data_IF_562768066036
#
_entry.id   IF_562768066036
#
_cell.length_a   1.000
_cell.length_b   1.000
_cell.length_c   1.000
_cell.angle_alpha   90.00
_cell.angle_beta   90.00
_cell.angle_gamma   90.00
#
_symmetry.space_group_name_H-M   'P 1'
#
loop_
_entity.id
_entity.type
_entity.pdbx_description
1 polymer ?
#
# COMPACT_ATOMS: atom_id res chain seq x y z
N UNK A 1 -3.59 -12.39 8.38
CA UNK A 1 -2.01 -12.34 7.63
C UNK A 1 -2.41 -12.37 6.41
N UNK A 2 -1.44 -11.54 5.23
CA UNK A 2 -2.24 -11.34 4.37
C UNK A 2 -0.59 -11.21 3.36
N UNK A 3 0.47 -11.55 3.53
CA UNK A 3 2.00 -11.09 3.37
C UNK A 3 1.76 -12.48 2.70
N UNK A 4 2.39 -12.63 1.00
CA UNK A 4 3.20 -13.65 0.40
C UNK A 4 3.99 -13.35 -0.65
N UNK A 5 5.08 -14.40 -1.11
CA UNK A 5 5.97 -13.86 -2.34
C UNK A 5 4.79 -14.47 -3.26
N UNK A 6 4.82 -13.75 -4.69
CA UNK A 6 3.85 -13.93 -5.44
C UNK A 6 4.82 -14.47 -6.73
N UNK A 7 6.10 -13.98 -6.96
CA UNK A 7 7.36 -14.12 -7.83
C UNK A 7 8.59 -13.67 -7.40
N UNK A 8 9.37 -14.20 -7.38
CA UNK A 8 11.04 -14.01 -7.09
C UNK A 8 11.33 -12.42 -6.74
N UNK A 9 11.55 -12.24 -5.66
CA UNK A 9 11.59 -10.52 -5.15
C UNK A 9 10.57 -9.72 -5.38
N UNK A 10 8.75 -10.12 -5.52
CA UNK A 10 8.08 -9.67 -5.68
C UNK A 10 7.08 -10.06 -4.25
N UNK A 11 6.19 -9.85 -3.68
CA UNK A 11 5.26 -9.53 -2.36
C UNK A 11 4.47 -9.01 -2.68
N UNK A 12 3.08 -9.87 -2.40
CA UNK A 12 2.14 -9.03 -2.24
C UNK A 12 2.22 -8.99 -0.59
N UNK A 13 1.81 -7.88 0.00
CA UNK A 13 1.75 -7.41 0.96
C UNK A 13 0.38 -6.28 1.65
N UNK A 14 -0.58 -6.41 0.60
CA UNK A 14 -1.46 -5.42 0.96
C UNK A 14 -2.40 -6.22 2.03
N UNK A 15 -4.01 -5.70 1.85
CA UNK A 15 -4.79 -6.30 3.13
C UNK A 15 -6.04 -6.40 2.47
N UNK A 16 -6.63 -7.77 3.08
CA UNK A 16 -8.22 -8.63 3.09
C UNK A 16 -8.93 -7.34 4.33
N UNK A 17 -10.01 -6.83 3.73
CA UNK A 17 -11.12 -5.76 4.12
C UNK A 17 -12.20 -7.05 4.21
N UNK A 18 -12.64 -7.98 5.34
CA UNK A 18 -13.73 -8.21 5.28
C UNK A 18 -15.15 -7.92 5.76
N UNK A 19 -14.77 -6.86 6.32
CA UNK A 19 -15.91 -6.06 7.20
C UNK A 19 -15.99 -4.55 6.46
N UNK A 20 -15.38 -4.54 5.14
CA UNK A 20 -16.12 -3.27 4.15
C UNK A 20 -17.78 -3.64 3.99
N UNK A 21 -18.67 -3.11 3.66
CA UNK A 21 -19.67 -2.98 3.66
C UNK A 21 -20.30 -2.42 2.24
N UNK A 22 -19.76 -1.71 1.77
CA UNK A 22 -19.64 -0.27 0.92
C UNK A 22 -18.44 -0.26 0.19
N UNK A 23 -18.29 0.10 -1.26
CA UNK A 23 -17.54 0.57 -2.10
C UNK A 23 -17.96 1.93 -2.59
N UNK A 24 -17.07 2.94 -2.31
CA UNK A 24 -17.31 4.47 -2.01
C UNK A 24 -18.95 4.53 -1.36
N UNK A 25 -18.98 4.26 -0.50
CA UNK A 25 -20.29 4.30 0.11
C UNK A 25 -21.80 4.20 -0.68
N UNK A 26 -21.23 3.39 -1.57
CA UNK A 26 -22.52 3.58 -2.91
C UNK A 26 -22.60 2.02 -3.28
N UNK A 27 -21.83 1.09 -3.26
CA UNK A 27 -21.35 0.56 -4.05
C UNK A 27 -21.68 -0.97 -2.71
N UNK A 28 -22.74 -2.16 -2.55
CA UNK A 28 -22.52 -3.53 -1.21
C UNK A 28 -21.42 -3.96 -2.00
N UNK A 29 -20.40 -4.14 -0.99
CA UNK A 29 -19.34 -5.14 -0.88
C UNK A 29 -20.20 -6.56 0.69
N UNK A 30 -20.71 -7.42 -0.14
CA UNK A 30 -21.49 -8.54 0.67
C UNK A 30 -19.71 -9.62 1.12
N UNK A 31 -19.16 -9.41 0.04
CA UNK A 31 -18.18 -10.71 0.56
C UNK A 31 -16.95 -9.64 0.72
N UNK A 32 -16.79 -8.19 1.15
CA UNK A 32 -16.00 -7.70 1.31
C UNK A 32 -14.88 -7.00 0.48
N UNK A 33 -13.83 -6.59 0.72
CA UNK A 33 -12.98 -6.23 -0.44
C UNK A 33 -11.65 -6.48 -0.41
N UNK A 34 -10.48 -5.86 -0.92
CA UNK A 34 -8.90 -5.96 -0.66
C UNK A 34 -8.35 -4.83 -1.43
N UNK A 35 -7.20 -4.48 -0.96
CA UNK A 35 -7.12 -3.13 -0.76
C UNK A 35 -5.00 -3.78 -1.25
N UNK A 36 -4.84 -3.90 -2.56
CA UNK A 36 -3.54 -4.86 -3.07
C UNK A 36 -2.83 -3.52 -3.21
N UNK A 37 -1.67 -4.02 -2.27
CA UNK A 37 -0.25 -3.17 -2.30
C UNK A 37 0.84 -4.54 -2.51
N UNK A 38 1.95 -4.00 -2.86
CA UNK A 38 2.71 -4.69 -3.35
C UNK A 38 4.37 -4.52 -3.48
N UNK A 39 5.21 -5.55 -2.54
CA UNK A 39 6.63 -4.53 -2.55
C UNK A 39 7.31 -5.32 -3.30
N UNK A 40 8.30 -4.81 -4.29
CA UNK A 40 9.31 -4.85 -4.92
C UNK A 40 10.68 -5.22 -4.63
N UNK A 41 11.86 -5.86 -4.59
CA UNK A 41 12.57 -6.29 -3.81
C UNK A 41 13.56 -6.28 -5.21
N UNK A 42 14.27 -5.63 -5.38
CA UNK A 42 15.81 -5.99 -6.21
C UNK A 42 17.41 -5.54 -5.52
N UNK A 43 18.58 -5.76 -5.81
CA UNK A 43 19.29 -6.55 -5.62
C UNK A 43 19.85 -4.58 -4.45
N UNK A 44 19.66 -3.79 -5.04
CA UNK A 44 19.89 -2.74 -4.28
C UNK A 44 18.70 -1.45 -4.02
N UNK A 45 17.78 -1.98 -4.05
CA UNK A 45 16.29 -0.60 -4.11
C UNK A 45 15.11 -1.88 -3.78
N UNK A 46 14.47 -0.86 -2.78
CA UNK A 46 13.23 -2.09 -2.56
C UNK A 46 11.65 -0.67 -2.95
N UNK A 47 10.76 -0.98 -3.35
CA UNK A 47 9.77 -0.24 -3.77
C UNK A 47 8.29 -1.11 -3.20
N UNK A 48 7.67 0.38 -2.86
CA UNK A 48 6.17 -0.35 -2.64
C UNK A 48 5.22 0.77 -3.75
N UNK A 49 4.54 -0.31 -4.04
CA UNK A 49 3.51 -0.03 -4.81
C UNK A 49 2.10 -0.23 -4.23
N UNK A 50 1.41 1.16 -4.71
CA UNK A 50 0.25 1.88 -3.59
C UNK A 50 0.40 1.37 -2.56
N UNK A 51 -0.97 2.10 -1.43
CA UNK A 51 -0.65 1.81 -0.20
C UNK A 51 -2.31 0.89 -0.24
N UNK A 52 -2.66 1.28 1.20
CA UNK A 52 -4.34 0.87 1.16
C UNK A 52 -4.99 1.92 2.36
N UNK A 53 -6.07 1.27 2.25
CA UNK A 53 -6.97 2.81 3.03
C UNK A 53 -6.61 2.93 4.32
N UNK A 54 -6.70 4.22 4.63
CA UNK A 54 -6.29 5.11 6.11
C UNK A 54 -6.37 3.97 6.83
N UNK A 55 -7.80 3.01 7.39
CA UNK A 55 -8.18 2.38 8.23
C UNK A 55 -7.42 1.11 8.34
N UNK A 56 -6.35 0.71 7.18
CA UNK A 56 -6.00 -0.33 6.71
C UNK A 56 -4.09 -0.05 6.96
N UNK A 57 -3.98 1.12 7.40
CA UNK A 57 -2.13 1.26 7.45
C UNK A 57 -1.76 0.91 8.54
N UNK A 58 -2.15 0.36 9.50
CA UNK A 58 -1.44 -0.20 11.07
C UNK A 58 -1.34 -2.08 10.04
N UNK A 59 -2.04 -2.68 9.68
CA UNK A 59 -1.74 -3.59 9.08
C UNK A 59 -1.05 -4.01 7.78
N UNK A 60 -1.32 -3.15 6.74
CA UNK A 60 0.17 -3.33 5.95
C UNK A 60 1.69 -2.69 6.71
N UNK A 61 1.61 -2.04 7.44
CA UNK A 61 2.85 -1.85 8.36
C UNK A 61 3.05 -2.77 9.35
N UNK A 62 2.40 -3.79 9.83
CA UNK A 62 2.44 -4.89 10.17
C UNK A 62 2.75 -6.18 9.28
N UNK A 63 2.34 -6.19 8.27
CA UNK A 63 2.92 -6.96 7.20
C UNK A 63 4.03 -6.49 6.43
N UNK A 64 4.55 -5.07 6.33
CA UNK A 64 6.12 -5.15 5.63
C UNK A 64 7.15 -5.36 7.05
N UNK A 65 7.07 -5.10 8.10
CA UNK A 65 7.77 -4.96 9.84
C UNK A 65 7.95 -6.76 9.67
N UNK A 66 6.99 -7.55 9.52
CA UNK A 66 7.02 -9.31 10.03
C UNK A 66 7.73 -9.81 8.51
N UNK A 67 7.15 -8.72 7.51
CA UNK A 67 8.40 -9.67 6.02
C UNK A 67 10.09 -8.77 5.64
N UNK A 68 10.12 -8.25 7.24
CA UNK A 68 11.63 -7.46 7.36
C UNK A 68 12.02 -6.70 6.33
N UNK A 69 11.21 -5.89 6.13
CA UNK A 69 11.40 -4.37 5.69
C UNK A 69 11.91 -3.04 6.54
N UNK A 70 13.24 -2.75 6.33
CA UNK A 70 13.68 -2.07 6.85
C UNK A 70 13.73 -0.38 6.32
N UNK A 71 13.95 -0.41 5.29
CA UNK A 71 13.81 0.31 4.19
C UNK A 71 13.30 0.36 3.07
N UNK A 72 12.47 1.57 2.21
CA UNK A 72 11.40 1.57 1.53
C UNK A 72 12.57 2.88 0.60
N UNK A 73 12.99 2.34 -0.47
CA UNK A 73 13.63 3.89 -1.46
C UNK A 73 12.70 4.37 -2.54
N UNK A 74 11.41 3.49 -2.30
CA UNK A 74 10.34 4.04 -3.57
C UNK A 74 8.70 4.13 -3.23
N UNK A 75 7.57 4.33 -3.15
CA UNK A 75 6.86 4.51 -3.14
C UNK A 75 5.87 4.94 -4.06
N UNK A 76 5.27 3.92 -5.10
CA UNK A 76 4.74 4.41 -6.33
C UNK A 76 3.42 4.57 -6.36
N UNK A 77 2.79 5.59 -5.80
CA UNK A 77 1.34 6.04 -6.30
C UNK A 77 0.68 5.50 -6.92
N UNK A 78 0.24 4.77 -7.55
CA UNK A 78 -0.79 4.97 -8.95
C UNK A 78 -1.78 5.75 -8.81
N UNK A 79 -2.68 5.64 -8.08
CA UNK A 79 -3.73 6.34 -7.58
C UNK A 79 -3.55 7.76 -6.68
N UNK A 80 -4.61 8.86 -6.22
CA UNK A 80 -4.77 9.55 -5.41
C UNK A 80 -5.95 9.34 -4.48
N UNK A 81 -6.81 8.11 -5.36
CA UNK A 81 -8.00 8.06 -4.30
C UNK A 81 -7.44 7.19 -3.05
N UNK A 82 -8.33 7.17 -1.86
CA UNK A 82 -8.10 6.88 -0.18
C UNK A 82 -7.75 5.40 -0.41
N UNK A 83 -8.40 4.44 -0.68
CA UNK A 83 -8.56 2.86 -1.02
C UNK A 83 -6.91 2.82 -1.91
N UNK A 84 -6.22 3.42 -2.35
CA UNK A 84 -4.63 3.03 -3.02
C UNK A 84 -3.70 4.12 -2.17
N UNK A 85 -4.18 5.07 -1.89
CA UNK A 85 -3.07 6.11 -1.39
C UNK A 85 -3.53 6.98 0.05
N UNK A 86 -4.33 6.36 0.66
CA UNK A 86 -4.72 7.04 1.91
C UNK A 86 -3.79 6.37 3.28
N UNK A 87 -3.30 5.22 3.45
CA UNK A 87 -2.09 4.93 4.25
C UNK A 87 -0.41 5.86 4.00
N UNK A 88 -0.51 6.54 2.71
CA UNK A 88 0.57 7.12 1.98
C UNK A 88 1.39 8.10 3.54
N UNK A 89 0.21 8.82 4.32
CA UNK A 89 1.11 9.43 5.35
C UNK A 89 2.09 8.59 6.13
N UNK A 90 1.24 7.76 6.61
CA UNK A 90 1.70 6.73 7.57
C UNK A 90 2.73 6.14 7.28
N UNK A 91 2.67 5.24 6.21
CA UNK A 91 3.92 4.50 5.52
C UNK A 91 5.42 5.75 5.46
N UNK A 92 4.97 6.77 4.75
CA UNK A 92 6.06 8.17 5.02
C UNK A 92 6.48 8.41 6.59
N UNK A 93 6.20 8.51 7.32
CA UNK A 93 6.18 8.57 8.76
C UNK A 93 7.16 7.16 9.14
N UNK A 94 7.00 5.86 8.56
CA UNK A 94 7.58 4.90 9.08
C UNK A 94 9.18 4.66 8.14
N UNK A 95 9.34 5.27 7.02
CA UNK A 95 9.98 5.20 5.69
C UNK A 95 10.29 6.77 5.40
N UNK A 96 10.92 7.74 6.06
CA UNK A 96 10.81 9.10 6.23
C UNK A 96 12.06 9.60 4.48
N UNK A 97 13.08 8.55 4.19
CA UNK A 97 13.60 8.53 2.95
C UNK A 97 13.29 8.24 1.66
N UNK A 98 11.69 7.64 1.97
CA UNK A 98 11.42 7.13 0.58
C UNK A 98 11.01 8.21 -0.45
N UNK A 99 11.20 7.87 -1.74
CA UNK A 99 10.88 9.25 -2.81
C UNK A 99 9.26 8.55 -3.07
N UNK A 100 8.24 9.48 -2.97
CA UNK A 100 7.26 9.14 -3.99
C UNK A 100 6.85 9.47 -5.45
N UNK A 101 6.58 8.44 -5.95
CA UNK A 101 6.85 8.41 -7.56
C UNK A 101 5.41 8.08 -8.14
N UNK A 102 5.05 9.19 -8.57
CA UNK A 102 3.31 9.62 -8.96
C UNK A 102 3.65 9.95 -10.83
N UNK A 103 2.44 10.44 -11.53
CA UNK A 103 2.10 11.00 -12.24
C UNK A 103 1.81 12.42 -11.83
N UNK A 104 1.80 13.61 -12.76
CA UNK A 104 1.86 14.92 -12.87
C UNK A 104 0.26 15.45 -11.55
N UNK A 105 -0.92 14.38 -12.47
CA UNK A 105 -1.75 14.85 -11.61
C UNK A 105 -2.09 14.15 -10.44
N UNK A 106 -1.96 12.87 -10.33
CA UNK A 106 -1.73 12.55 -9.07
C UNK A 106 -0.78 12.94 -8.00
N UNK A 107 0.30 13.46 -8.40
CA UNK A 107 1.12 14.62 -7.47
C UNK A 107 0.28 15.47 -7.38
N UNK A 108 -0.55 16.55 -8.00
CA UNK A 108 -1.07 17.23 -7.57
C UNK A 108 -2.45 16.69 -6.43
N UNK A 109 -2.89 16.04 -6.68
CA UNK A 109 -4.02 15.59 -5.59
C UNK A 109 -3.22 14.90 -4.29
N UNK A 110 -2.13 14.21 -4.36
CA UNK A 110 -1.35 14.27 -2.92
C UNK A 110 -0.93 15.46 -1.48
N UNK A 111 -0.80 16.32 -2.28
CA UNK A 111 -0.40 17.63 -1.99
C UNK A 111 -1.29 17.94 -0.76
#
# INVERSE_FOLDING_TARGET
MSFREIRPGVYYVGVRDWDRRLFDELIPLPDGTSYNSYLIRVSEKTALIDTVDPTKGDELLSNLRRLGVDEIDYIVSKHAEQDHSGALPKVLERYPEAKVVTNARCGELLR
#
